data_IF_219339160331
#
_entry.id   IF_219339160331
#
_cell.length_a   1.000
_cell.length_b   1.000
_cell.length_c   1.000
_cell.angle_alpha   90.00
_cell.angle_beta   90.00
_cell.angle_gamma   90.00
#
_symmetry.space_group_name_H-M   'P 1'
#
loop_
_entity.id
_entity.type
_entity.pdbx_description
1 polymer ?
#
# COMPACT_ATOMS: atom_id res chain seq x y z
N UNK A 1 -14.07 -15.63 -8.13
CA UNK A 1 -12.58 -15.96 -8.22
C UNK A 1 -12.44 -15.81 -6.66
N UNK A 2 -11.62 -16.84 -6.21
CA UNK A 2 -11.66 -17.29 -4.40
C UNK A 2 -9.85 -16.56 -4.07
N UNK A 3 -9.44 -15.51 -3.44
CA UNK A 3 -8.01 -15.29 -3.38
C UNK A 3 -7.29 -16.49 -2.64
N UNK A 4 -6.03 -16.29 -3.14
CA UNK A 4 -5.43 -17.26 -2.47
C UNK A 4 -5.14 -17.03 -0.65
N UNK A 5 -5.30 -18.13 -0.04
CA UNK A 5 -5.31 -18.04 1.38
C UNK A 5 -6.78 -17.70 1.58
N UNK A 6 -7.28 -17.47 1.30
CA UNK A 6 -8.84 -16.85 1.39
C UNK A 6 -8.49 -14.98 2.04
N UNK A 7 -7.53 -14.82 1.84
CA UNK A 7 -7.36 -13.07 1.99
C UNK A 7 -7.99 -12.25 1.17
N UNK A 8 -9.08 -11.53 1.51
CA UNK A 8 -9.60 -10.51 0.68
C UNK A 8 -9.31 -9.14 1.30
N UNK A 9 -8.86 -9.30 2.48
CA UNK A 9 -8.06 -7.93 2.31
C UNK A 9 -6.98 -8.15 3.03
N UNK A 10 -5.79 -7.41 2.27
CA UNK A 10 -4.23 -7.44 3.23
C UNK A 10 -4.49 -6.74 4.18
N UNK A 11 -4.67 -5.66 4.21
CA UNK A 11 -4.57 -4.42 4.63
C UNK A 11 -6.08 -3.80 5.02
N UNK A 12 -6.59 -3.61 6.22
CA UNK A 12 -7.67 -2.77 7.24
C UNK A 12 -7.20 -1.70 7.85
N UNK A 13 -7.70 -0.30 7.75
CA UNK A 13 -7.99 -0.08 8.64
C UNK A 13 -9.02 0.12 9.60
N UNK A 14 -9.15 0.06 10.87
CA UNK A 14 -10.00 -0.34 11.65
C UNK A 14 -10.12 0.77 12.83
N UNK A 15 -11.57 1.31 12.64
CA UNK A 15 -11.88 2.27 13.29
C UNK A 15 -12.68 2.06 14.72
N UNK A 16 -11.93 2.33 16.23
CA UNK A 16 -12.14 1.87 17.43
C UNK A 16 -12.95 2.60 18.23
N UNK A 17 -13.82 2.67 18.99
CA UNK A 17 -14.35 3.52 19.72
C UNK A 17 -14.52 2.59 21.07
N UNK A 18 -14.27 3.73 22.60
CA UNK A 18 -14.04 3.42 23.39
C UNK A 18 -15.41 2.99 24.19
N UNK A 19 -16.39 2.30 24.94
CA UNK A 19 -17.68 2.49 25.32
C UNK A 19 -17.31 3.06 27.03
N UNK A 20 -18.61 3.17 27.53
CA UNK A 20 -18.72 3.91 28.80
C UNK A 20 -17.46 2.60 29.90
N UNK A 21 -17.73 1.36 29.58
CA UNK A 21 -17.70 0.30 30.51
C UNK A 21 -15.78 -0.02 29.83
N UNK A 22 -15.48 0.62 28.99
CA UNK A 22 -13.49 0.52 28.96
C UNK A 22 -13.94 -0.52 27.85
N UNK A 23 -14.22 -0.68 26.83
CA UNK A 23 -14.30 -1.69 26.10
C UNK A 23 -14.36 -1.09 24.60
N UNK A 24 -13.37 -2.03 23.61
CA UNK A 24 -13.35 -1.67 22.22
C UNK A 24 -14.22 -2.39 21.58
N UNK A 25 -14.92 -1.40 21.00
CA UNK A 25 -16.00 -1.61 19.77
C UNK A 25 -15.63 -1.20 18.41
N UNK A 26 -15.75 -1.61 17.29
CA UNK A 26 -15.22 -1.75 16.07
C UNK A 26 -16.31 -0.77 15.22
N UNK A 27 -16.44 0.43 15.25
CA UNK A 27 -17.17 1.58 14.63
C UNK A 27 -17.17 1.00 12.64
N UNK A 28 -15.86 1.30 12.10
CA UNK A 28 -16.38 0.80 10.65
C UNK A 28 -15.08 0.16 10.27
N UNK A 29 -14.69 -0.57 9.13
CA UNK A 29 -13.74 -0.75 8.40
C UNK A 29 -13.62 -0.61 7.06
N UNK A 30 -12.17 0.56 7.15
CA UNK A 30 -11.76 0.88 5.91
C UNK A 30 -10.76 0.04 5.16
N UNK A 31 -11.44 -0.66 4.36
CA UNK A 31 -10.68 -1.46 3.42
C UNK A 31 -9.91 -0.54 1.91
N UNK A 32 -10.86 0.36 1.96
CA UNK A 32 -9.92 1.56 0.49
C UNK A 32 -9.16 2.25 0.78
N UNK A 33 -7.80 1.58 0.25
CA UNK A 33 -6.76 2.77 0.21
C UNK A 33 -6.64 3.30 2.24
N UNK A 34 -6.61 2.73 3.25
CA UNK A 34 -6.55 2.94 4.13
C UNK A 34 -5.40 3.52 4.59
N UNK A 35 -5.59 4.57 5.26
CA UNK A 35 -4.05 5.76 5.56
C UNK A 35 -3.72 5.73 7.19
N UNK A 36 -2.60 6.25 7.70
CA UNK A 36 -2.39 6.56 9.05
C UNK A 36 -1.85 5.93 9.82
N UNK A 37 -1.15 4.77 9.57
CA UNK A 37 0.03 4.17 9.46
C UNK A 37 1.73 4.95 9.99
N UNK A 38 1.82 5.06 9.00
CA UNK A 38 3.25 6.32 9.45
C UNK A 38 3.05 7.05 10.13
N UNK A 39 1.91 7.98 10.33
CA UNK A 39 1.62 8.65 11.78
C UNK A 39 1.89 7.77 12.99
N UNK A 40 1.44 6.84 12.97
CA UNK A 40 1.07 6.04 14.35
C UNK A 40 2.90 5.72 14.80
N UNK A 41 3.21 5.05 13.38
CA UNK A 41 4.88 4.84 13.69
C UNK A 41 5.75 5.64 14.02
N UNK A 42 5.80 7.19 13.55
CA UNK A 42 6.28 8.35 14.40
C UNK A 42 6.03 8.49 15.39
N UNK A 43 4.76 8.68 15.67
CA UNK A 43 3.93 9.12 17.18
C UNK A 43 4.67 8.42 18.31
N UNK A 44 4.93 6.83 18.06
CA UNK A 44 5.28 5.63 18.67
C UNK A 44 6.92 5.83 18.68
N UNK A 45 7.64 6.58 18.18
CA UNK A 45 8.90 6.55 18.07
C UNK A 45 9.18 7.99 18.65
N UNK A 46 8.87 9.21 19.22
CA UNK A 46 8.64 10.26 19.58
C UNK A 46 8.20 9.89 21.06
N UNK A 47 7.13 8.91 21.23
CA UNK A 47 6.60 9.02 22.73
C UNK A 47 7.95 8.07 23.19
N UNK A 48 8.22 7.10 22.94
CA UNK A 48 9.70 6.26 23.10
C UNK A 48 10.65 7.31 23.74
N UNK A 49 11.05 8.54 22.94
CA UNK A 49 12.05 9.05 23.19
C UNK A 49 11.63 10.10 24.42
N UNK A 50 10.60 10.52 24.12
CA UNK A 50 10.48 11.47 25.46
C UNK A 50 9.77 11.25 26.34
N UNK A 51 9.30 9.75 26.06
CA UNK A 51 8.73 8.95 28.02
C UNK A 51 9.15 7.60 27.94
N UNK A 52 10.54 7.16 27.80
CA UNK A 52 11.17 5.72 27.76
C UNK A 52 10.59 5.47 29.15
N UNK A 53 10.16 5.77 30.26
CA UNK A 53 10.18 5.34 31.17
C UNK A 53 8.73 4.06 31.77
N UNK A 54 7.96 5.46 30.84
CA UNK A 54 6.20 4.67 30.21
C UNK A 54 6.31 3.15 30.03
N UNK A 55 7.55 3.42 28.36
CA UNK A 55 7.21 2.27 27.36
C UNK A 55 7.99 0.82 28.34
N UNK A 56 9.08 0.90 29.14
CA UNK A 56 9.26 -0.08 30.19
C UNK A 56 8.35 -0.30 30.96
N UNK A 57 7.78 0.61 32.20
CA UNK A 57 6.52 0.22 33.00
C UNK A 57 5.45 -0.48 32.48
N UNK A 58 5.17 -0.17 30.99
CA UNK A 58 3.68 -0.73 30.43
C UNK A 58 3.86 -1.76 29.72
N UNK A 59 5.32 -2.10 29.02
CA UNK A 59 5.65 -3.08 28.44
C UNK A 59 5.14 -3.15 26.75
N UNK A 60 4.72 -2.15 26.44
CA UNK A 60 4.01 -1.25 25.58
C UNK A 60 4.71 -1.89 23.92
N UNK A 61 4.15 -2.94 23.38
CA UNK A 61 3.79 -3.77 22.27
C UNK A 61 4.70 -3.28 21.15
N UNK A 62 5.68 -3.62 20.81
CA UNK A 62 6.55 -2.79 19.48
C UNK A 62 5.21 -2.76 18.39
N UNK A 63 5.36 -1.81 17.31
CA UNK A 63 4.77 -1.68 16.38
C UNK A 63 6.11 -1.27 15.07
N UNK A 64 7.18 -1.39 15.55
CA UNK A 64 8.28 -1.50 13.80
C UNK A 64 8.37 -2.04 13.18
N UNK A 65 7.95 -2.73 13.13
CA UNK A 65 8.30 -4.04 12.45
C UNK A 65 7.05 -3.84 10.69
N UNK A 66 5.70 -3.43 11.16
CA UNK A 66 4.81 -3.03 9.97
C UNK A 66 5.80 -2.96 8.69
N UNK A 67 6.46 -1.99 8.50
CA UNK A 67 6.84 -2.01 6.77
C UNK A 67 7.67 -3.01 6.44
N UNK A 68 8.48 -3.73 7.17
CA UNK A 68 8.65 -5.23 6.77
C UNK A 68 7.64 -6.29 6.84
N UNK A 69 6.85 -6.25 7.67
CA UNK A 69 5.44 -7.19 7.47
C UNK A 69 4.75 -6.79 5.97
N UNK A 70 4.57 -5.04 5.43
CA UNK A 70 4.06 -5.09 4.51
C UNK A 70 4.97 -5.28 3.37
N UNK A 71 6.03 -5.44 3.71
CA UNK A 71 6.83 -5.48 2.28
C UNK A 71 7.10 -6.81 1.53
N UNK A 72 7.04 -8.01 3.12
CA UNK A 72 6.40 -9.46 3.09
C UNK A 72 5.54 -9.63 2.32
N UNK A 73 4.43 -9.16 3.10
CA UNK A 73 2.84 -9.06 2.58
C UNK A 73 3.53 -8.93 0.61
N UNK A 74 3.59 -7.96 0.32
CA UNK A 74 4.17 -7.86 -1.04
C UNK A 74 4.45 -9.09 -1.84
N UNK A 75 5.65 -9.01 -1.52
CA UNK A 75 7.07 -10.29 -1.61
C UNK A 75 5.76 -11.68 -1.91
N UNK A 76 4.70 -12.08 -0.63
CA UNK A 76 3.76 -12.95 -1.56
C UNK A 76 3.26 -13.06 -2.41
N UNK A 77 2.88 -11.43 -3.14
CA UNK A 77 2.20 -10.75 -4.15
C UNK A 77 2.29 -11.84 -5.36
N UNK A 78 3.70 -11.47 -5.39
CA UNK A 78 4.59 -11.25 -6.41
C UNK A 78 4.59 -12.54 -7.27
N UNK A 79 4.69 -13.22 -8.53
CA UNK A 79 4.73 -14.80 -9.52
C UNK A 79 5.88 -15.28 -8.68
N UNK A 80 5.59 -16.55 -8.83
CA UNK A 80 6.15 -17.68 -7.72
C UNK A 80 7.92 -17.66 -8.92
N UNK A 81 7.91 -17.61 -9.91
CA UNK A 81 9.34 -17.74 -10.71
C UNK A 81 9.85 -16.36 -10.55
N UNK A 82 10.17 -15.41 -9.97
CA UNK A 82 10.87 -14.04 -9.98
C UNK A 82 11.62 -14.12 -8.90
N UNK A 83 12.67 -14.11 -9.48
CA UNK A 83 13.88 -14.41 -8.36
C UNK A 83 14.37 -13.03 -7.50
N UNK A 84 14.43 -11.58 -8.57
CA UNK A 84 14.67 -10.49 -8.07
C UNK A 84 13.29 -9.50 -8.25
N UNK A 85 12.65 -9.64 -7.49
CA UNK A 85 10.88 -8.70 -7.58
C UNK A 85 11.29 -7.40 -8.01
N UNK A 86 10.78 -6.58 -8.44
CA UNK A 86 10.63 -5.20 -8.73
C UNK A 86 9.42 -4.78 -8.11
N UNK A 87 9.43 -4.23 -6.75
CA UNK A 87 8.24 -3.73 -6.25
C UNK A 87 8.08 -2.36 -6.56
N UNK A 88 6.97 -1.65 -6.36
CA UNK A 88 7.18 0.15 -6.33
C UNK A 88 5.81 0.52 -5.40
N UNK A 89 5.61 1.54 -4.81
CA UNK A 89 4.51 2.27 -4.36
C UNK A 89 3.91 3.10 -5.43
N UNK A 90 2.87 2.86 -5.62
CA UNK A 90 2.09 4.18 -6.78
C UNK A 90 1.23 4.93 -5.80
N UNK A 91 1.83 6.31 -6.24
CA UNK A 91 0.53 7.09 -4.95
C UNK A 91 0.05 8.66 -6.65
N UNK A 92 -0.45 9.28 -5.87
CA UNK A 92 -1.13 10.07 -6.93
C UNK A 92 -0.49 11.31 -6.75
N UNK A 93 0.54 11.57 -6.15
CA UNK A 93 1.80 12.56 -5.73
C UNK A 93 1.66 14.04 -4.42
N UNK A 94 2.21 14.46 -4.64
CA UNK A 94 3.07 15.84 -3.41
C UNK A 94 2.11 16.27 -3.13
N UNK A 95 0.24 16.34 -3.80
CA UNK A 95 -0.72 17.10 -3.29
C UNK A 95 -1.68 16.11 -2.83
N UNK A 96 -1.24 14.83 -2.75
CA UNK A 96 -2.02 13.86 -1.96
C UNK A 96 -2.05 14.30 -0.40
N UNK A 97 -2.96 14.27 0.17
CA UNK A 97 -3.28 14.67 1.95
C UNK A 97 -1.96 13.28 2.65
N UNK A 98 -2.24 12.47 2.24
CA UNK A 98 -1.39 10.91 2.55
C UNK A 98 -0.03 10.63 1.97
N UNK A 99 0.78 11.53 1.27
CA UNK A 99 1.38 11.63 0.46
C UNK A 99 3.04 11.06 1.07
N UNK A 100 3.00 11.96 2.43
CA UNK A 100 4.26 11.63 3.44
C UNK A 100 4.35 10.09 3.96
N UNK A 101 2.85 9.92 3.80
CA UNK A 101 2.55 8.25 4.69
C UNK A 101 3.51 7.36 3.37
N UNK A 102 2.86 7.58 1.78
CA UNK A 102 3.57 6.87 0.51
C UNK A 102 4.72 7.34 0.80
N UNK A 103 5.49 7.97 0.99
CA UNK A 103 6.97 8.09 0.99
C UNK A 103 7.72 7.40 2.00
N UNK A 104 7.14 7.54 3.02
CA UNK A 104 7.07 6.73 4.20
C UNK A 104 7.53 5.43 4.50
N UNK A 105 6.56 4.88 4.02
CA UNK A 105 6.28 3.33 3.14
C UNK A 105 7.41 2.99 2.84
N UNK A 106 7.71 3.64 1.39
CA UNK A 106 8.35 2.99 0.34
C UNK A 106 9.79 3.47 1.13
N UNK A 107 10.54 4.31 1.24
CA UNK A 107 11.35 4.60 2.41
C UNK A 107 11.81 3.36 3.45
N UNK A 108 10.73 3.02 3.82
CA UNK A 108 11.37 1.85 4.70
C UNK A 108 10.76 0.78 4.62
N UNK A 109 10.30 0.67 3.69
CA UNK A 109 10.24 -0.59 2.14
C UNK A 109 11.91 -1.03 1.36
N UNK A 110 12.62 0.16 1.10
CA UNK A 110 13.64 0.32 0.39
C UNK A 110 13.15 -0.24 -1.50
N UNK A 111 11.64 0.23 -0.86
CA UNK A 111 11.24 0.26 -2.74
C UNK A 111 10.72 1.56 -3.19
N UNK A 112 10.59 1.67 -4.75
CA UNK A 112 10.35 2.87 -5.41
C UNK A 112 9.58 3.75 -5.42
N UNK A 113 9.18 4.42 -4.56
CA UNK A 113 7.71 5.93 -4.86
C UNK A 113 8.43 6.34 -6.20
N UNK A 114 6.64 5.91 -7.02
CA UNK A 114 6.15 6.27 -8.14
C UNK A 114 4.88 7.09 -8.41
N UNK A 115 4.72 7.80 -9.49
CA UNK A 115 3.72 8.43 -9.97
C UNK A 115 3.00 7.61 -11.07
N UNK A 116 1.58 7.79 -11.73
CA UNK A 116 1.68 7.20 -12.66
C UNK A 116 2.47 7.51 -14.15
N UNK A 117 2.77 8.44 -14.35
CA UNK A 117 3.76 9.22 -15.34
C UNK A 117 5.08 8.13 -15.45
N UNK A 118 5.13 7.71 -14.26
CA UNK A 118 7.01 6.90 -14.16
C UNK A 118 6.34 5.80 -14.92
N UNK A 119 5.39 4.99 -14.90
CA UNK A 119 5.01 3.89 -15.44
C UNK A 119 4.12 4.21 -16.42
N UNK A 120 4.09 2.52 -16.79
CA UNK A 120 3.17 2.78 -18.13
C UNK A 120 3.31 0.92 -18.49
N UNK A 121 2.24 0.15 -19.75
CA UNK A 121 1.77 -0.99 -19.95
C UNK A 121 2.23 -1.20 -21.52
N UNK A 122 3.27 -2.35 -21.59
CA UNK A 122 3.43 -2.66 -22.88
C UNK A 122 3.31 -3.93 -22.96
N UNK A 123 2.91 -4.98 -23.64
CA UNK A 123 2.32 -6.16 -23.75
C UNK A 123 2.51 -6.79 -22.76
N UNK A 124 1.20 -6.21 -22.25
CA UNK A 124 0.58 -6.90 -20.87
C UNK A 124 1.14 -7.09 -19.80
N UNK A 125 2.30 -6.31 -19.59
CA UNK A 125 3.51 -5.88 -18.23
C UNK A 125 3.24 -4.70 -18.19
N UNK A 126 3.42 -4.35 -16.91
CA UNK A 126 4.09 -2.61 -16.05
C UNK A 126 5.59 -2.74 -15.61
N UNK A 127 5.58 -1.46 -17.19
CA UNK A 127 7.37 -1.19 -16.18
C UNK A 127 7.66 -0.04 -16.00
N UNK A 128 8.42 0.05 -15.35
CA UNK A 128 9.18 1.77 -14.61
C UNK A 128 9.88 2.32 -15.41
N UNK A 129 9.71 3.28 -15.58
CA UNK A 129 10.79 4.11 -16.58
C UNK A 129 11.94 4.48 -15.30
N UNK A 130 13.48 4.16 -15.86
CA UNK A 130 14.48 4.34 -14.91
C UNK A 130 15.73 5.07 -16.01
N UNK A 131 16.58 5.55 -15.32
CA UNK A 131 17.85 6.25 -16.49
C UNK A 131 18.77 5.10 -16.98
N UNK A 132 18.33 3.78 -16.49
CA UNK A 132 18.70 2.51 -17.38
C UNK A 132 18.06 1.92 -18.16
N UNK A 133 16.95 2.71 -18.40
CA UNK A 133 15.82 2.06 -19.20
C UNK A 133 14.28 1.18 -18.86
N UNK A 134 13.62 1.12 -19.18
CA UNK A 134 12.24 0.07 -18.71
C UNK A 134 12.48 -1.17 -17.56
N UNK A 135 12.23 -1.10 -16.41
CA UNK A 135 12.28 -2.05 -15.65
C UNK A 135 10.89 -2.61 -15.29
N UNK A 136 10.38 -3.54 -15.50
CA UNK A 136 9.60 -4.16 -15.35
C UNK A 136 9.30 -4.46 -13.83
N UNK A 137 7.49 -4.02 -13.55
CA UNK A 137 7.50 -4.22 -12.56
C UNK A 137 6.70 -5.82 -12.09
N UNK A 138 6.59 -5.72 -10.51
CA UNK A 138 6.07 -7.57 -10.47
C UNK A 138 4.79 -7.43 -9.35
N UNK A 139 5.12 -6.15 -8.69
CA UNK A 139 4.35 -6.32 -7.50
C UNK A 139 4.12 -4.73 -7.06
N UNK A 140 2.95 -3.84 -7.49
CA UNK A 140 2.78 -2.59 -6.85
C UNK A 140 1.47 -2.52 -5.51
N UNK A 141 2.23 -1.18 -4.81
CA UNK A 141 1.30 -0.57 -3.71
C UNK A 141 0.77 0.47 -4.05
N UNK A 142 -0.48 0.20 -4.17
CA UNK A 142 -1.50 0.95 -5.23
C UNK A 142 -1.68 2.04 -3.71
N UNK A 143 -1.90 3.43 -3.78
CA UNK A 143 -2.04 4.74 -3.10
C UNK A 143 -3.10 5.57 -3.70
N UNK A 144 -3.55 5.03 -5.15
CA UNK A 144 -4.28 6.07 -5.93
C UNK A 144 -5.88 5.26 -5.77
N UNK A 145 -7.00 6.62 -5.74
CA UNK A 145 -8.20 5.45 -5.55
C UNK A 145 -8.41 5.25 -6.85
N UNK A 146 -9.18 4.16 -6.81
CA UNK A 146 -10.00 2.98 -8.37
C UNK A 146 -10.17 3.94 -9.54
N UNK A 147 -11.27 5.04 -9.11
CA UNK A 147 -11.41 5.81 -10.22
C UNK A 147 -10.20 6.69 -10.91
N UNK A 148 -9.24 6.83 -10.83
CA UNK A 148 -7.86 7.64 -11.19
C UNK A 148 -6.95 6.63 -11.58
N UNK A 149 -7.35 5.76 -10.94
CA UNK A 149 -6.57 3.98 -11.67
C UNK A 149 -6.20 4.04 -12.77
N UNK A 150 -6.77 3.55 -13.53
CA UNK A 150 -6.77 3.63 -15.18
C UNK A 150 -7.67 4.36 -15.64
N UNK A 151 -7.03 5.51 -17.33
CA UNK A 151 -8.24 6.04 -17.67
C UNK A 151 -8.89 5.70 -18.86
N UNK A 152 -8.45 4.15 -19.10
CA UNK A 152 -8.97 3.08 -20.37
C UNK A 152 -9.99 2.79 -19.52
N UNK A 153 -10.21 2.99 -17.80
CA UNK A 153 -11.21 2.02 -17.56
C UNK A 153 -12.30 2.78 -16.57
N UNK A 154 -12.24 3.48 -16.48
CA UNK A 154 -12.70 4.44 -15.24
C UNK A 154 -12.64 6.10 -15.94
N UNK A 155 -12.33 6.86 -15.01
CA UNK A 155 -12.28 8.29 -15.52
C UNK A 155 -11.16 8.50 -16.53
N UNK A 156 -11.77 8.83 -17.48
CA UNK A 156 -11.27 9.09 -19.12
C UNK A 156 -10.08 10.23 -18.97
N UNK A 157 -10.37 11.33 -18.10
CA UNK A 157 -9.23 12.37 -17.45
C UNK A 157 -8.63 11.91 -16.81
N UNK A 158 -8.05 11.07 -16.39
CA UNK A 158 -7.13 11.16 -15.31
C UNK A 158 -5.35 10.83 -15.81
N UNK A 159 -5.00 11.83 -14.94
CA UNK A 159 -3.67 12.02 -15.47
C UNK A 159 -2.73 11.40 -13.98
N UNK A 160 -3.41 10.46 -13.33
CA UNK A 160 -2.82 9.87 -11.89
C UNK A 160 -2.56 8.81 -12.02
N UNK A 161 -3.25 8.20 -12.99
CA UNK A 161 -3.10 6.54 -13.10
C UNK A 161 -1.97 6.25 -14.14
N UNK A 162 -2.30 4.93 -14.53
CA UNK A 162 -1.47 4.48 -15.94
C UNK A 162 -2.54 3.89 -16.53
N UNK A 163 -2.78 4.21 -17.90
CA UNK A 163 -3.25 4.05 -18.77
C UNK A 163 -3.07 2.23 -19.53
N UNK A 164 -4.12 1.13 -18.99
CA UNK A 164 -3.92 0.05 -18.95
C UNK A 164 -3.48 -1.01 -17.55
N UNK A 165 -3.60 -0.51 -16.76
CA UNK A 165 -3.09 -1.10 -15.66
C UNK A 165 -4.03 -2.25 -15.30
N UNK A 166 -5.59 -1.29 -15.25
CA UNK A 166 -6.30 -2.74 -14.95
C UNK A 166 -6.71 -3.87 -15.90
N UNK A 167 -6.05 -3.65 -17.08
CA UNK A 167 -6.31 -5.02 -18.35
C UNK A 167 -5.00 -5.75 -17.42
N UNK A 168 -4.07 -5.62 -17.25
CA UNK A 168 -2.85 -6.39 -17.09
C UNK A 168 -3.27 -6.33 -15.52
N UNK A 169 -3.55 -6.17 -14.98
CA UNK A 169 -4.12 -6.43 -13.78
C UNK A 169 -4.91 -7.44 -13.37
N UNK A 170 -6.25 -8.08 -14.46
CA UNK A 170 -6.80 -9.26 -14.46
C UNK A 170 -5.85 -10.40 -15.55
N UNK A 171 -4.65 -10.25 -16.52
CA UNK A 171 -4.40 -11.20 -16.91
C UNK A 171 -3.44 -11.58 -15.94
N UNK A 172 -2.42 -11.36 -15.20
CA UNK A 172 -1.66 -11.24 -14.62
C UNK A 172 -2.04 -11.57 -12.84
N UNK A 173 -2.57 -11.23 -12.45
CA UNK A 173 -2.83 -10.81 -10.93
C UNK A 173 -3.58 -11.56 -10.27
N UNK A 174 -3.00 -12.52 -9.24
CA UNK A 174 -3.60 -12.69 -7.97
C UNK A 174 -3.61 -11.92 -7.32
N UNK A 175 -4.56 -10.82 -7.51
CA UNK A 175 -4.77 -9.53 -6.49
C UNK A 175 -5.59 -9.99 -5.05
N UNK A 176 -5.09 -10.06 -4.26
CA UNK A 176 -6.08 -9.82 -3.15
C UNK A 176 -7.26 -8.39 -2.62
N UNK A 177 -6.96 -8.09 -3.70
CA UNK A 177 -7.47 -6.44 -3.54
C UNK A 177 -8.72 -6.23 -5.05
N UNK A 178 -9.29 -6.77 -4.71
CA UNK A 178 -10.74 -6.23 -5.99
C UNK A 178 -11.89 -6.60 -4.45
N UNK A 179 -12.34 -5.27 -4.03
CA UNK A 179 -13.47 -5.13 -4.01
C UNK A 179 -14.57 -4.58 -5.13
N UNK A 180 -15.30 -5.34 -5.39
CA UNK A 180 -16.37 -5.13 -6.29
C UNK A 180 -17.19 -4.86 -5.27
N UNK A 181 -17.71 -3.67 -5.08
CA UNK A 181 -19.35 -3.40 -4.76
C UNK A 181 -20.21 -3.61 -5.84
#
# INVERSE_FOLDING_TARGET
FSPKYKAWSNISGIDLIRNIDGEFLVLEDNLRVPSGVSYMLENRMVMRDVFPELFTKYKVSSVHQYPNKLYHCMLECVPRKTTNPHMCVLTPGRYNSAYFEHRFLAEQMGIALVEGKDLFVEKDFVYMKTVKGPLKVDCIYRRIDDNFLDPKVFYKHSILGVPGLFTVSYTHLTLPTKVTV
#
